data_IF_506533455353
#
_entry.id   IF_506533455353
#
_cell.length_a   1.000
_cell.length_b   1.000
_cell.length_c   1.000
_cell.angle_alpha   90.00
_cell.angle_beta   90.00
_cell.angle_gamma   90.00
#
_symmetry.space_group_name_H-M   'P 1'
#
loop_
_entity.id
_entity.type
_entity.pdbx_description
1 polymer ?
#
# COMPACT_ATOMS: atom_id res chain seq x y z
N UNK A 1 17.28 11.04 4.97
CA UNK A 1 16.67 11.74 4.94
C UNK A 1 16.14 12.03 6.56
N UNK A 2 16.71 11.65 7.44
CA UNK A 2 16.70 11.78 9.28
C UNK A 2 17.02 13.42 8.77
N UNK A 3 18.26 13.68 8.15
CA UNK A 3 18.79 14.69 8.03
C UNK A 3 18.08 16.06 7.75
N UNK A 4 17.69 15.65 6.37
CA UNK A 4 16.85 16.88 6.15
C UNK A 4 15.59 17.36 6.66
N UNK A 5 15.16 16.99 8.13
CA UNK A 5 14.10 17.06 8.66
C UNK A 5 14.50 18.39 9.30
N UNK A 6 13.42 19.67 9.25
CA UNK A 6 13.84 21.11 9.79
C UNK A 6 12.71 20.86 11.15
N UNK A 7 11.94 20.24 11.07
CA UNK A 7 11.20 20.07 12.40
C UNK A 7 11.64 19.26 13.89
N UNK A 8 10.97 19.43 14.71
CA UNK A 8 11.11 18.54 16.36
C UNK A 8 10.37 17.38 16.40
N UNK A 9 11.12 16.63 15.36
CA UNK A 9 10.36 14.77 15.88
C UNK A 9 9.75 14.63 17.19
N UNK A 10 10.72 14.99 18.32
CA UNK A 10 10.02 14.37 19.57
C UNK A 10 8.57 15.75 20.00
N UNK A 11 9.09 16.69 19.06
CA UNK A 11 7.36 17.19 19.07
C UNK A 11 6.14 16.74 18.49
N UNK A 12 6.46 15.96 17.20
CA UNK A 12 5.43 15.32 16.91
C UNK A 12 5.65 13.81 16.24
N UNK A 13 5.76 12.67 16.69
CA UNK A 13 5.69 11.59 16.70
C UNK A 13 5.55 10.90 15.13
N UNK A 14 4.20 11.71 14.40
CA UNK A 14 3.88 11.52 13.14
C UNK A 14 4.40 11.74 11.87
N UNK A 15 5.71 12.39 12.07
CA UNK A 15 6.65 12.94 11.28
C UNK A 15 7.75 11.84 11.32
N UNK A 16 7.80 10.92 12.13
CA UNK A 16 8.27 9.59 12.12
C UNK A 16 7.29 8.50 11.38
N UNK A 17 8.51 8.55 10.25
CA UNK A 17 7.56 7.16 8.98
C UNK A 17 8.30 6.74 8.96
N UNK A 18 7.69 5.07 8.58
CA UNK A 18 7.79 4.14 8.07
C UNK A 18 7.65 3.72 6.83
N UNK A 19 8.16 2.92 5.87
CA UNK A 19 7.75 2.15 4.83
C UNK A 19 6.76 1.91 4.69
N UNK A 20 5.68 2.54 3.33
CA UNK A 20 4.39 2.17 2.83
C UNK A 20 3.65 0.93 3.34
N UNK A 21 2.80 0.24 4.00
CA UNK A 21 2.65 -0.66 4.14
C UNK A 21 0.77 -0.57 4.35
N UNK A 22 0.27 -1.03 4.07
CA UNK A 22 -1.39 -1.03 4.41
C UNK A 22 -2.08 -2.52 4.92
N UNK A 23 -2.63 -2.15 6.08
CA UNK A 23 -3.48 -3.71 5.98
C UNK A 23 -5.07 -3.07 6.35
N UNK A 24 -5.78 -4.44 5.63
CA UNK A 24 -7.10 -4.14 5.52
C UNK A 24 -7.87 -5.02 6.32
N UNK A 25 -8.80 -4.57 7.05
CA UNK A 25 -9.47 -6.02 8.01
C UNK A 25 -10.99 -5.75 7.42
N UNK A 26 -11.37 -6.90 6.76
CA UNK A 26 -12.67 -6.53 6.31
C UNK A 26 -13.62 -8.21 6.74
N UNK A 27 -14.37 -8.08 8.03
CA UNK A 27 -15.07 -8.87 8.88
C UNK A 27 -13.65 -9.62 9.08
N UNK A 28 -13.70 -11.21 9.17
CA UNK A 28 -12.68 -11.94 9.70
C UNK A 28 -11.63 -12.18 8.72
N UNK A 29 -11.49 -11.53 7.47
CA UNK A 29 -10.53 -11.53 6.32
C UNK A 29 -9.25 -10.66 6.78
N UNK A 30 -7.90 -10.54 6.97
CA UNK A 30 -7.05 -9.89 6.82
C UNK A 30 -6.21 -9.79 5.45
N UNK A 31 -5.89 -8.58 5.20
CA UNK A 31 -4.78 -8.49 3.89
C UNK A 31 -4.07 -7.27 4.15
N UNK A 32 -2.87 -7.51 3.21
CA UNK A 32 -2.01 -6.46 3.62
C UNK A 32 -2.09 -5.95 2.07
N UNK A 33 -1.65 -5.22 1.95
CA UNK A 33 -0.98 -4.04 0.54
C UNK A 33 0.74 -4.01 0.95
N UNK A 34 1.45 -4.54 -0.04
CA UNK A 34 2.89 -4.41 0.18
C UNK A 34 3.23 -5.48 1.77
N UNK A 35 4.36 -5.55 1.39
CA UNK A 35 5.51 -6.37 2.67
C UNK A 35 6.55 -5.08 2.98
N UNK A 36 6.50 -3.99 3.30
CA UNK A 36 7.31 -3.25 3.73
C UNK A 36 8.51 -3.76 4.49
N UNK A 37 9.95 -3.59 4.27
CA UNK A 37 11.13 -3.55 5.28
C UNK A 37 11.00 -3.38 6.63
N UNK A 38 10.08 -2.42 7.08
CA UNK A 38 9.83 -2.13 8.54
C UNK A 38 8.41 -3.22 9.00
N UNK A 39 7.93 -3.77 8.49
CA UNK A 39 6.14 -4.76 8.29
C UNK A 39 6.26 -5.32 9.64
N UNK A 40 7.09 -6.26 10.56
CA UNK A 40 7.68 -6.94 11.71
C UNK A 40 6.74 -5.47 12.75
N UNK A 41 7.76 -4.55 12.61
CA UNK A 41 7.48 -3.41 13.76
C UNK A 41 6.38 -2.67 13.71
N UNK A 42 5.36 -2.48 12.28
CA UNK A 42 4.58 -1.88 12.02
C UNK A 42 3.14 -3.33 12.35
N UNK A 43 3.56 -4.49 12.31
CA UNK A 43 2.55 -5.16 12.90
C UNK A 43 2.25 -5.56 14.54
N UNK A 44 3.62 -5.18 15.00
CA UNK A 44 3.62 -5.90 16.46
C UNK A 44 3.03 -4.13 17.13
N UNK A 45 3.20 -3.51 16.57
CA UNK A 45 2.80 -2.07 16.99
C UNK A 45 1.45 -1.79 16.95
N UNK A 46 1.04 -2.47 15.79
CA UNK A 46 -0.72 -2.28 15.26
C UNK A 46 -1.08 -3.37 15.87
N UNK A 47 -1.10 -4.38 16.45
CA UNK A 47 -1.79 -5.77 16.64
C UNK A 47 -1.54 -6.80 15.87
N UNK A 48 -1.16 -6.66 14.61
CA UNK A 48 -1.64 -7.29 13.68
C UNK A 48 -1.09 -8.94 13.80
N UNK A 49 -1.87 -9.54 14.06
CA UNK A 49 -1.96 -11.40 14.64
C UNK A 49 -2.19 -11.99 13.19
N UNK A 50 -2.59 -11.88 12.02
CA UNK A 50 -2.74 -12.90 10.86
C UNK A 50 -2.89 -12.06 9.94
N UNK A 51 -2.83 -12.55 8.71
CA UNK A 51 -2.52 -12.17 7.41
C UNK A 51 -3.31 -13.83 6.70
N UNK A 52 -4.09 -13.25 5.89
CA UNK A 52 -5.05 -14.71 5.03
C UNK A 52 -4.67 -14.22 3.66
N UNK A 53 -3.99 -13.03 2.96
CA UNK A 53 -3.56 -12.60 1.61
C UNK A 53 -2.45 -11.50 1.95
N UNK A 54 -1.24 -11.47 0.78
CA UNK A 54 -0.88 -10.09 0.49
C UNK A 54 -1.44 -9.89 -0.91
N UNK A 55 -1.47 -8.56 -1.26
CA UNK A 55 -1.90 -7.87 -2.35
C UNK A 55 -0.29 -7.11 -2.52
N UNK A 56 0.16 -7.17 -3.70
CA UNK A 56 1.68 -6.37 -4.09
C UNK A 56 1.39 -5.35 -5.20
N UNK A 57 1.56 -3.88 -4.90
CA UNK A 57 1.72 -2.87 -6.12
C UNK A 57 2.63 -2.81 -7.18
N UNK A 58 3.83 -3.04 -6.64
CA UNK A 58 5.06 -3.69 -7.56
C UNK A 58 5.88 -3.97 -7.00
N UNK A 59 6.86 -4.17 -7.60
CA UNK A 59 8.22 -5.11 -7.38
C UNK A 59 9.19 -4.05 -6.58
N UNK A 60 9.00 -3.00 -6.58
CA UNK A 60 10.31 -2.10 -5.67
C UNK A 60 10.73 -2.94 -3.83
N UNK A 61 12.06 -2.57 -3.54
CA UNK A 61 12.35 -2.96 -2.91
C UNK A 61 11.97 -2.09 -0.89
N UNK A 62 11.18 -1.23 -1.32
CA UNK A 62 10.91 -0.42 -0.13
C UNK A 62 8.98 -1.10 0.29
N UNK A 63 8.45 -1.69 -0.68
CA UNK A 63 7.46 -2.48 -0.88
C UNK A 63 7.76 -4.14 -0.84
N UNK A 64 8.41 -5.01 -1.17
CA UNK A 64 8.67 -5.98 -0.83
C UNK A 64 9.54 -6.62 0.13
N UNK A 65 10.54 -6.14 1.05
CA UNK A 65 12.10 -6.86 1.22
C UNK A 65 11.50 -6.89 2.73
N UNK A 66 10.36 -6.91 3.28
CA UNK A 66 9.25 -7.62 4.32
C UNK A 66 9.04 -8.67 4.34
N UNK A 67 8.85 -9.42 2.72
CA UNK A 67 8.23 -10.65 2.50
C UNK A 67 8.49 -12.04 3.32
N UNK A 68 9.86 -12.29 4.04
CA UNK A 68 10.13 -12.93 5.16
C UNK A 68 9.54 -12.73 6.34
N UNK A 69 9.24 -12.03 6.55
CA UNK A 69 8.28 -11.56 7.43
C UNK A 69 6.99 -12.21 7.69
N UNK A 70 6.45 -12.65 6.71
CA UNK A 70 5.51 -13.42 6.82
C UNK A 70 5.15 -15.14 7.01
N UNK A 71 6.48 -15.25 7.23
CA UNK A 71 6.59 -16.73 7.56
C UNK A 71 6.05 -17.28 8.60
N UNK A 72 6.01 -16.78 10.43
CA UNK A 72 4.70 -16.59 11.36
C UNK A 72 3.72 -17.17 10.80
N UNK A 73 2.91 -16.29 10.10
CA UNK A 73 1.89 -16.44 9.46
C UNK A 73 1.49 -18.26 8.75
N UNK A 74 2.15 -18.19 8.02
CA UNK A 74 2.14 -19.48 7.28
C UNK A 74 2.56 -20.73 8.26
N UNK A 75 3.54 -20.68 9.44
CA UNK A 75 3.34 -21.44 10.84
C UNK A 75 2.08 -21.93 11.30
N UNK A 76 1.33 -20.70 11.91
CA UNK A 76 0.26 -20.40 12.58
C UNK A 76 -0.54 -20.85 11.81
N UNK A 77 -1.09 -21.24 10.34
CA UNK A 77 -2.69 -21.44 9.46
C UNK A 77 -1.69 -22.87 8.65
N UNK A 78 -0.27 -23.50 8.88
CA UNK A 78 0.33 -23.93 8.34
C UNK A 78 -0.36 -24.49 7.20
N UNK A 79 -0.57 -23.32 6.30
CA UNK A 79 -1.27 -23.01 4.97
C UNK A 79 -0.48 -21.93 4.21
N UNK A 80 0.20 -22.09 2.95
CA UNK A 80 0.56 -20.66 2.07
C UNK A 80 -0.22 -19.59 1.90
N UNK A 81 0.72 -18.78 2.06
CA UNK A 81 -0.21 -17.49 2.35
C UNK A 81 -0.60 -17.24 0.49
N UNK A 82 -1.77 -16.80 0.04
CA UNK A 82 -2.04 -16.37 -0.98
C UNK A 82 -1.36 -14.96 -1.52
N UNK A 83 -0.40 -14.67 -2.39
CA UNK A 83 -0.14 -13.53 -2.93
C UNK A 83 -0.45 -13.21 -4.10
N UNK A 84 -0.84 -12.24 -4.16
CA UNK A 84 -1.53 -11.12 -5.66
C UNK A 84 -0.52 -10.15 -6.48
N UNK A 85 -0.23 -10.07 -7.46
CA UNK A 85 0.05 -8.91 -7.91
C UNK A 85 0.31 -9.25 -9.94
N UNK A 86 0.42 -7.79 -10.36
CA UNK A 86 0.97 -8.07 -11.87
C UNK A 86 1.37 -9.50 -12.28
N UNK A 87 1.12 -9.75 -13.43
CA UNK A 87 2.66 -10.67 -13.63
C UNK A 87 3.94 -10.51 -13.94
N UNK A 88 3.97 -8.89 -14.10
CA UNK A 88 5.61 -8.62 -13.79
C UNK A 88 5.81 -8.70 -12.24
N UNK A 89 5.18 -8.43 -11.68
CA UNK A 89 5.46 -8.28 -9.97
C UNK A 89 5.44 -9.63 -9.44
N UNK A 90 4.53 -10.16 -9.81
CA UNK A 90 5.06 -11.43 -9.63
C UNK A 90 6.30 -12.41 -10.04
N UNK A 91 6.73 -12.42 -11.18
CA UNK A 91 7.82 -12.60 -11.81
C UNK A 91 8.54 -12.49 -10.98
N UNK A 92 8.75 -11.26 -10.62
CA UNK A 92 9.68 -10.42 -10.03
C UNK A 92 10.26 -10.67 -8.53
N UNK A 93 9.10 -11.19 -7.70
CA UNK A 93 8.75 -11.55 -6.31
C UNK A 93 9.90 -12.83 -6.75
N UNK A 94 9.17 -13.42 -7.87
CA UNK A 94 9.71 -15.05 -7.66
C UNK A 94 10.94 -15.43 -7.99
N UNK A 95 11.67 -14.45 -9.10
CA UNK A 95 13.45 -13.99 -8.98
C UNK A 95 13.71 -13.51 -7.54
N UNK A 96 13.63 -12.64 -7.06
CA UNK A 96 14.36 -11.85 -6.01
C UNK A 96 14.04 -13.28 -4.64
N UNK A 97 12.77 -13.52 -4.29
CA UNK A 97 12.56 -13.91 -3.48
C UNK A 97 12.24 -15.29 -3.43
N UNK A 98 13.12 -16.32 -4.31
CA UNK A 98 13.21 -17.56 -4.64
C UNK A 98 12.12 -18.52 -3.74
N UNK A 99 12.97 -18.30 -1.84
CA UNK A 99 12.32 -19.28 -0.98
C UNK A 99 11.39 -19.06 -0.49
N UNK A 100 10.38 -18.03 -1.36
CA UNK A 100 9.34 -18.11 -0.66
C UNK A 100 7.95 -18.38 -1.34
N UNK A 101 9.06 -19.10 -2.35
CA UNK A 101 7.51 -19.44 -3.50
C UNK A 101 7.93 -21.10 -3.85
N UNK A 102 9.33 -21.29 -3.85
CA UNK A 102 9.98 -22.49 -4.45
C UNK A 102 10.80 -23.66 -3.15
N UNK A 103 10.45 -24.93 -3.24
CA UNK A 103 11.01 -25.26 -2.37
C UNK A 103 12.67 -25.21 -2.68
N UNK A 104 13.60 -25.29 -1.96
CA UNK A 104 14.67 -25.22 -1.96
C UNK A 104 15.48 -25.87 -0.42
N UNK A 105 16.40 -26.52 -0.64
CA UNK A 105 16.85 -26.99 0.26
C UNK A 105 16.50 -27.53 1.50
N UNK A 106 15.47 -27.97 1.46
CA UNK A 106 14.52 -28.76 2.20
C UNK A 106 13.89 -27.60 2.94
N UNK A 107 13.66 -26.51 2.65
CA UNK A 107 12.69 -25.22 2.95
C UNK A 107 11.39 -25.03 1.68
N UNK A 108 10.41 -25.38 2.73
CA UNK A 108 9.00 -25.25 2.50
C UNK A 108 8.23 -24.36 2.14
N UNK A 109 8.41 -24.06 0.52
CA UNK A 109 7.66 -22.29 -0.08
C UNK A 109 6.42 -21.88 1.71
N UNK A 110 6.49 -20.96 1.63
CA UNK A 110 5.96 -20.89 2.66
C UNK A 110 4.41 -19.42 1.48
N UNK A 111 4.63 -19.39 0.06
CA UNK A 111 3.44 -18.18 -0.70
C UNK A 111 3.29 -19.20 -1.44
N UNK A 112 2.00 -18.76 -1.77
CA UNK A 112 1.23 -19.38 -3.42
C UNK A 112 0.92 -17.83 -3.93
N UNK A 113 1.52 -18.07 -5.06
CA UNK A 113 1.14 -16.35 -6.46
C UNK A 113 0.28 -16.61 -7.17
N UNK A 114 -0.48 -15.82 -7.10
CA UNK A 114 -2.22 -15.85 -7.91
C UNK A 114 -1.36 -14.15 -9.22
N UNK A 115 -1.63 -14.32 -10.14
CA UNK A 115 -1.58 -13.51 -10.85
C UNK A 115 -2.74 -12.22 -10.87
N UNK A 116 -3.10 -11.37 -10.83
CA UNK A 116 -4.58 -10.61 -11.12
C UNK A 116 -5.07 -10.33 -12.15
N UNK A 117 -6.35 -10.11 -12.23
CA UNK A 117 -6.59 -9.88 -13.48
C UNK A 117 -7.46 -8.53 -13.08
N UNK A 118 -8.55 -7.75 -13.84
CA UNK A 118 -9.05 -6.35 -13.58
C UNK A 118 -9.91 -6.68 -12.20
N UNK A 119 -10.24 -7.87 -11.91
CA UNK A 119 -11.12 -8.21 -10.97
C UNK A 119 -10.68 -9.52 -10.09
N UNK A 120 -10.46 -9.60 -8.87
CA UNK A 120 -10.30 -10.58 -7.98
C UNK A 120 -10.98 -10.72 -6.89
N UNK A 121 -10.92 -11.90 -6.43
CA UNK A 121 -11.91 -11.95 -4.71
C UNK A 121 -11.21 -12.74 -4.07
N UNK A 122 -10.63 -12.50 -2.55
CA UNK A 122 -10.36 -12.70 -1.68
C UNK A 122 -11.61 -13.50 -0.79
N UNK A 123 -11.39 -14.79 -0.57
CA UNK A 123 -12.53 -15.51 0.27
C UNK A 123 -11.96 -16.41 1.46
N UNK A 124 -12.72 -15.94 2.59
CA UNK A 124 -12.29 -16.69 4.46
C UNK A 124 -13.72 -16.90 4.26
N UNK A 125 -14.52 -17.93 4.77
CA UNK A 125 -15.11 -18.52 5.48
C UNK A 125 -16.35 -17.94 4.48
N UNK A 126 -17.54 -17.46 4.92
CA UNK A 126 -18.84 -16.74 4.30
C UNK A 126 -18.53 -15.42 3.91
N UNK A 127 -17.29 -14.72 3.56
CA UNK A 127 -16.89 -13.72 3.46
C UNK A 127 -16.59 -13.82 2.36
N UNK A 128 -16.09 -12.52 1.43
CA UNK A 128 -15.84 -12.40 0.36
C UNK A 128 -15.35 -11.01 0.37
N UNK A 129 -14.13 -10.53 -0.17
CA UNK A 129 -14.06 -9.06 -0.33
C UNK A 129 -13.43 -9.23 -2.00
N UNK A 130 -14.15 -8.49 -2.55
CA UNK A 130 -14.20 -8.13 -4.29
C UNK A 130 -13.04 -6.94 -4.43
N UNK A 131 -12.17 -7.31 -4.69
CA UNK A 131 -10.64 -6.08 -5.55
C UNK A 131 -10.86 -6.14 -6.81
N UNK A 132 -11.01 -4.67 -7.36
CA UNK A 132 -10.57 -3.96 -8.37
C UNK A 132 -9.31 -3.59 -8.60
N UNK A 133 -8.41 -4.19 -9.86
CA UNK A 133 -7.28 -3.84 -9.92
C UNK A 133 -7.07 -3.04 -11.45
N UNK A 134 -6.40 -1.90 -11.31
CA UNK A 134 -6.10 -1.30 -12.90
C UNK A 134 -4.71 -0.54 -12.89
N UNK A 135 -4.13 -0.40 -13.78
CA UNK A 135 -2.77 0.48 -14.10
C UNK A 135 -2.35 1.88 -13.92
N UNK A 136 -1.52 2.21 -12.74
CA UNK A 136 -0.81 3.32 -12.57
C UNK A 136 0.59 3.53 -12.85
N UNK A 137 0.48 4.57 -13.46
CA UNK A 137 2.09 4.98 -13.54
C UNK A 137 2.99 5.78 -12.74
N UNK A 138 4.58 4.46 -12.81
CA UNK A 138 5.14 5.19 -11.74
C UNK A 138 6.79 5.16 -12.32
N UNK A 139 6.61 6.86 -12.94
CA UNK A 139 7.88 6.95 -13.62
C UNK A 139 7.47 5.95 -15.20
N UNK A 140 8.73 5.18 -15.03
CA UNK A 140 8.94 4.39 -15.94
C UNK A 140 8.34 2.82 -15.97
N UNK A 141 7.66 2.43 -14.98
CA UNK A 141 6.85 1.36 -14.68
C UNK A 141 5.41 1.64 -14.70
N UNK A 142 4.79 0.25 -14.63
CA UNK A 142 3.44 0.24 -14.43
C UNK A 142 2.66 -0.40 -12.76
N UNK A 143 2.84 0.57 -12.36
CA UNK A 143 2.03 -0.15 -10.41
C UNK A 143 0.92 -0.38 -11.13
N UNK A 144 0.40 -1.25 -10.13
CA UNK A 144 -1.14 -1.68 -9.44
C UNK A 144 -1.88 -0.58 -8.14
N UNK A 145 -2.84 0.06 -8.94
CA UNK A 145 -4.21 0.78 -8.12
C UNK A 145 -5.22 -0.51 -7.68
N UNK A 146 -5.79 -0.43 -6.65
CA UNK A 146 -6.68 -1.18 -6.15
C UNK A 146 -7.91 -0.26 -5.44
N UNK A 147 -9.21 -0.72 -5.28
CA UNK A 147 -10.34 -0.38 -5.34
C UNK A 147 -11.11 -1.98 -4.41
N UNK A 148 -11.41 -1.94 -3.36
CA UNK A 148 -12.25 -2.42 -2.67
C UNK A 148 -13.39 -1.68 -1.88
N UNK A 149 -14.71 -2.17 -2.38
CA UNK A 149 -15.59 -1.12 -1.72
C UNK A 149 -15.84 -0.01 -2.58
N UNK A 150 -15.88 1.21 -1.79
CA UNK A 150 -15.53 2.57 -2.25
C UNK A 150 -13.85 3.24 -1.82
N UNK A 151 -13.23 2.50 -1.59
CA UNK A 151 -11.88 2.53 -1.41
C UNK A 151 -10.69 2.90 -2.62
N UNK A 152 -10.05 3.37 -2.73
CA UNK A 152 -9.14 3.38 -3.70
C UNK A 152 -7.35 3.41 -3.25
N UNK A 153 -6.72 2.44 -3.18
CA UNK A 153 -5.35 2.62 -2.64
C UNK A 153 -4.33 3.00 -3.81
N UNK A 154 -3.65 3.98 -4.20
CA UNK A 154 -2.54 4.58 -4.76
C UNK A 154 -1.31 4.84 -4.09
N UNK A 155 -0.35 3.52 -4.19
CA UNK A 155 0.75 3.47 -3.54
C UNK A 155 1.66 3.96 -4.99
N UNK A 156 2.79 4.38 -4.50
CA UNK A 156 3.89 4.53 -5.90
C UNK A 156 3.29 5.22 -6.68
N UNK A 157 2.89 6.42 -7.44
CA UNK A 157 2.36 6.89 -8.70
C UNK A 157 2.46 8.14 -9.39
N UNK A 158 2.47 8.83 -10.13
CA UNK A 158 2.64 10.23 -10.57
C UNK A 158 1.77 10.37 -11.51
N UNK A 159 1.23 9.38 -12.28
CA UNK A 159 -0.15 9.70 -12.81
C UNK A 159 -1.34 8.46 -13.43
N UNK A 160 -2.07 8.91 -13.55
CA UNK A 160 -3.12 8.00 -13.73
C UNK A 160 -3.61 7.85 -15.34
N UNK A 161 -3.61 6.65 -15.78
CA UNK A 161 -4.24 6.68 -17.28
C UNK A 161 -5.64 6.75 -17.43
N UNK A 162 -5.79 7.41 -18.08
CA UNK A 162 -7.06 7.85 -18.54
C UNK A 162 -8.51 6.66 -18.23
N UNK A 163 -8.25 5.21 -19.11
CA UNK A 163 -8.30 3.84 -19.21
C UNK A 163 -8.68 3.57 -17.16
N UNK A 164 -7.71 3.90 -16.66
CA UNK A 164 -8.21 4.08 -15.15
C UNK A 164 -8.87 4.92 -14.15
N UNK A 165 -8.86 6.25 -14.73
CA UNK A 165 -9.52 7.08 -13.63
C UNK A 165 -10.92 6.46 -14.14
N UNK A 166 -12.22 6.03 -14.51
CA UNK A 166 -13.02 5.79 -14.29
C UNK A 166 -13.10 4.75 -13.13
N UNK A 167 -12.06 4.26 -11.98
CA UNK A 167 -12.23 3.55 -10.90
C UNK A 167 -11.88 4.09 -9.80
N UNK A 168 -11.62 5.68 -9.93
CA UNK A 168 -11.23 6.76 -9.34
C UNK A 168 -12.67 7.80 -8.52
N UNK A 169 -13.83 7.10 -9.40
CA UNK A 169 -15.29 8.11 -9.17
C UNK A 169 -15.96 7.56 -8.14
N UNK A 170 -16.61 8.35 -7.01
CA UNK A 170 -17.74 7.79 -6.43
C UNK A 170 -17.09 7.08 -5.29
N UNK A 171 -15.46 7.32 -4.82
CA UNK A 171 -15.14 7.12 -3.66
C UNK A 171 -15.65 7.80 -2.65
N UNK A 172 -15.81 6.80 -1.61
CA UNK A 172 -15.71 7.40 0.08
C UNK A 172 -14.19 7.64 0.54
N UNK A 173 -12.91 6.86 0.35
CA UNK A 173 -12.14 7.28 0.43
C UNK A 173 -11.04 7.01 -0.48
N UNK A 174 -9.74 7.72 -0.30
CA UNK A 174 -9.48 8.11 -1.58
C UNK A 174 -7.21 7.76 -0.70
N UNK A 175 -6.63 6.73 -0.75
CA UNK A 175 -5.24 6.73 -0.17
C UNK A 175 -4.60 6.97 -1.50
N UNK A 176 -3.54 8.39 -1.40
CA UNK A 176 -2.88 8.39 -2.47
C UNK A 176 -1.59 8.89 -2.33
N UNK A 177 -0.73 8.71 -3.18
CA UNK A 177 0.51 8.99 -3.27
C UNK A 177 0.78 10.42 -3.28
N UNK A 178 1.85 10.77 -2.23
CA UNK A 178 2.26 12.13 -2.58
C UNK A 178 4.16 12.21 -1.62
N UNK A 179 4.45 11.94 -2.18
CA UNK A 179 5.85 12.07 -1.93
C UNK A 179 6.39 13.49 -1.39
N UNK A 180 6.45 14.45 -1.96
CA UNK A 180 6.97 15.90 -2.02
C UNK A 180 6.51 17.20 -2.32
N UNK A 181 6.92 18.35 -1.87
CA UNK A 181 6.69 19.85 -2.25
C UNK A 181 7.10 19.99 -3.74
N UNK A 182 8.16 19.04 -3.93
CA UNK A 182 8.82 19.78 -5.46
C UNK A 182 8.03 18.21 -6.28
N UNK A 183 8.36 18.55 -7.36
CA UNK A 183 8.20 18.03 -8.55
C UNK A 183 9.54 16.48 -8.75
N UNK A 184 8.49 15.33 -8.57
CA UNK A 184 9.64 14.31 -8.82
C UNK A 184 9.01 13.18 -10.27
N UNK A 185 9.89 12.30 -10.68
CA UNK A 185 9.93 11.80 -11.79
C UNK A 185 9.18 10.53 -12.10
N UNK A 186 8.49 9.84 -10.48
CA UNK A 186 7.55 8.78 -10.35
C UNK A 186 6.68 8.60 -9.53
N UNK A 187 6.37 9.65 -8.41
CA UNK A 187 5.56 9.99 -7.41
C UNK A 187 4.96 11.08 -8.04
N UNK A 188 3.59 11.39 -7.10
CA UNK A 188 2.81 12.38 -6.74
C UNK A 188 3.61 13.92 -5.98
N UNK A 189 3.60 14.34 -6.55
CA UNK A 189 4.02 15.78 -5.41
C UNK A 189 2.74 16.24 -4.98
N UNK A 190 2.66 17.34 -3.70
CA UNK A 190 1.66 17.99 -3.25
C UNK A 190 0.30 18.59 -4.07
N UNK A 191 1.48 19.59 -5.12
CA UNK A 191 0.20 20.22 -6.02
C UNK A 191 -0.30 18.97 -7.31
N UNK A 192 0.42 18.24 -8.10
CA UNK A 192 -0.38 17.20 -8.16
C UNK A 192 -0.97 16.15 -7.94
N UNK A 193 -1.08 15.67 -6.59
CA UNK A 193 -2.04 15.01 -5.90
C UNK A 193 -3.32 15.94 -5.56
N UNK A 194 -3.26 17.39 -5.42
CA UNK A 194 -4.77 17.82 -4.94
C UNK A 194 -4.98 18.60 -6.23
N UNK A 195 -4.66 18.71 -7.32
CA UNK A 195 -5.12 18.73 -8.85
C UNK A 195 -6.18 16.90 -8.97
N UNK A 196 -5.13 15.44 -8.86
CA UNK A 196 -6.24 14.90 -8.87
C UNK A 196 -7.46 14.37 -8.05
N UNK A 197 -7.45 15.26 -7.19
CA UNK A 197 -8.27 14.87 -6.07
C UNK A 197 -9.60 15.98 -6.23
N UNK A 198 -9.10 17.42 -6.67
CA UNK A 198 -10.41 18.03 -7.38
C UNK A 198 -11.00 17.24 -8.79
N UNK A 199 -10.11 16.67 -9.37
CA UNK A 199 -10.83 15.94 -10.44
C UNK A 199 -12.14 14.85 -10.00
N UNK A 200 -11.74 14.06 -9.44
CA UNK A 200 -11.53 12.69 -8.92
C UNK A 200 -12.80 13.01 -7.80
N UNK A 201 -12.45 13.99 -6.97
CA UNK A 201 -14.12 14.62 -5.74
C UNK A 201 -14.22 13.48 -4.86
N UNK A 202 -13.27 12.37 -4.16
CA UNK A 202 -13.60 11.61 -2.94
C UNK A 202 -14.27 12.59 -1.63
N UNK A 203 -14.60 11.39 -1.30
CA UNK A 203 -15.41 12.14 0.34
C UNK A 203 -14.11 12.81 0.75
N UNK A 204 -13.29 11.66 1.51
CA UNK A 204 -12.30 12.15 1.85
C UNK A 204 -10.70 11.35 1.21
N UNK A 205 -9.60 11.88 1.37
CA UNK A 205 -8.69 11.58 1.31
C UNK A 205 -7.15 11.38 2.05
N UNK A 206 -6.50 10.63 2.31
CA UNK A 206 -5.40 10.14 2.85
C UNK A 206 -4.30 10.65 1.79
N UNK A 207 -3.15 11.29 1.76
CA UNK A 207 -1.95 11.73 1.79
C UNK A 207 -0.99 10.36 2.40
N UNK A 208 -0.68 9.84 1.59
CA UNK A 208 0.53 8.65 1.63
C UNK A 208 2.08 8.80 1.38
N UNK A 209 2.96 8.00 1.66
CA UNK A 209 4.56 8.04 1.09
C UNK A 209 4.63 9.23 1.32
N UNK A 210 4.53 10.28 2.45
CA UNK A 210 5.18 11.38 2.70
C UNK A 210 6.54 11.50 2.99
N UNK A 211 7.51 11.98 2.24
CA UNK A 211 8.43 12.68 2.66
C UNK A 211 9.19 13.74 3.67
N UNK A 212 9.97 13.84 4.07
CA UNK A 212 10.33 14.68 5.37
C UNK A 212 9.97 15.88 5.33
N UNK A 213 9.85 16.94 3.86
CA UNK A 213 9.27 18.24 3.41
C UNK A 213 7.97 17.75 3.68
N UNK A 214 7.19 17.09 3.77
CA UNK A 214 5.69 17.48 3.69
C UNK A 214 5.59 16.72 5.37
N UNK A 215 5.68 18.12 6.31
CA UNK A 215 5.09 17.98 8.00
C UNK A 215 4.05 18.00 8.40
N UNK A 216 3.60 17.05 9.06
CA UNK A 216 2.36 15.92 9.30
C UNK A 216 1.51 17.89 10.05
N UNK A 217 1.92 18.64 10.87
CA UNK A 217 1.57 19.86 11.27
C UNK A 217 1.01 21.07 10.48
N UNK A 218 2.07 21.57 9.64
CA UNK A 218 1.96 22.02 8.56
C UNK A 218 0.79 21.75 7.51
N UNK A 219 0.90 20.30 6.74
CA UNK A 219 -0.17 19.92 6.35
C UNK A 219 -1.76 19.79 6.95
N UNK A 220 -1.27 19.42 7.90
CA UNK A 220 -2.83 19.40 8.60
C UNK A 220 -3.72 20.81 9.06
N UNK A 221 -2.72 21.61 9.08
CA UNK A 221 -3.15 23.09 8.41
C UNK A 221 -3.50 23.84 7.42
N UNK A 222 -2.69 23.24 6.56
CA UNK A 222 -3.16 24.04 5.67
C UNK A 222 -4.32 23.18 4.46
N UNK A 223 -4.34 22.12 4.36
CA UNK A 223 -5.04 21.11 3.44
C UNK A 223 -6.42 21.41 3.97
N UNK A 224 -7.35 21.27 2.81
CA UNK A 224 -8.49 21.05 3.49
C UNK A 224 -9.25 20.07 4.11
N UNK A 225 -10.54 19.95 4.92
CA UNK A 225 -10.69 19.48 5.60
C UNK A 225 -11.23 18.09 5.65
N UNK A 226 -10.83 17.82 4.21
CA UNK A 226 -11.80 16.22 3.79
C UNK A 226 -9.92 15.90 3.69
N UNK A 227 -8.67 16.20 3.18
CA UNK A 227 -8.16 15.64 3.12
C UNK A 227 -6.69 15.62 4.71
N UNK A 228 -6.46 14.47 4.68
CA UNK A 228 -5.21 14.54 5.53
C UNK A 228 -4.20 13.65 5.14
N UNK A 229 -2.78 14.06 5.94
CA UNK A 229 -1.76 13.05 5.84
C UNK A 229 -1.95 12.03 6.78
N UNK A 230 -1.48 11.39 6.07
CA UNK A 230 -1.16 9.58 6.51
C UNK A 230 -0.25 9.88 8.05
N UNK A 231 -0.09 9.56 8.71
CA UNK A 231 1.41 8.72 10.04
C UNK A 231 1.15 6.88 10.10
N UNK A 232 2.26 6.55 11.00
CA UNK A 232 2.17 5.27 11.09
C UNK A 232 1.11 4.64 12.24
N UNK A 233 0.21 3.87 11.72
CA UNK A 233 -1.08 3.52 12.48
C UNK A 233 -2.34 4.66 12.63
N UNK A 234 -2.48 5.13 11.30
CA UNK A 234 -3.62 5.58 11.25
C UNK A 234 -4.40 4.71 10.65
N UNK A 235 -6.04 4.78 11.46
CA UNK A 235 -7.16 3.81 11.07
C UNK A 235 -8.04 4.48 10.64
N UNK A 236 -9.23 3.92 9.98
CA UNK A 236 -10.73 4.21 9.72
C UNK A 236 -11.51 3.12 9.53
N UNK A 237 -12.15 3.51 9.88
CA UNK A 237 -14.32 2.47 9.27
C UNK A 237 -14.40 2.41 7.98
N UNK A 238 -15.08 1.77 7.46
CA UNK A 238 -15.59 2.01 6.01
C UNK A 238 -16.64 0.88 5.57
#
# INVERSE_FOLDING_TARGET
>A
WITNYKGNLKKNLKNIRTRCCAHIQYGDISIVIDTSPDIKNQFLKNKINSVDAIIYTHEHADQTSGIFEMRPFYWQNNKKIPVFGSHRTISALKKTYTYCFYERFGYKPIMKSNIIKNKFHIKKKNKTLSIKSFDVIHGMIKATGYVFEKIAYLSDCNKIPNKSMKNLYNLEYLILDCLKIKKHPSHFNLEDALKLIEIVKPKKTILTNLHTDLDYDYLKKHLPSNIKPAYDGLSFNF
#
